data_IF_513782717668
#
_entry.id   IF_513782717668
#
_cell.length_a   1.000
_cell.length_b   1.000
_cell.length_c   1.000
_cell.angle_alpha   90.00
_cell.angle_beta   90.00
_cell.angle_gamma   90.00
#
_symmetry.space_group_name_H-M   'P 1'
#
loop_
_entity.id
_entity.type
_entity.pdbx_description
1 polymer ?
#
# COMPACT_ATOMS: atom_id res chain seq x y z
N UNK A 1 -2.26 -6.80 -8.92
CA UNK A 1 -2.26 -5.06 -8.37
C UNK A 1 -1.39 -4.65 -9.64
N UNK A 2 -1.57 -3.61 -9.30
CA UNK A 2 -1.40 -2.42 -10.36
C UNK A 2 -0.87 -1.27 -9.65
N UNK A 3 0.19 -0.46 -10.36
CA UNK A 3 0.70 0.13 -9.96
C UNK A 3 1.45 1.70 -10.99
N UNK A 4 0.81 2.83 -10.32
CA UNK A 4 1.03 4.40 -10.95
C UNK A 4 2.14 5.15 -10.42
N UNK A 5 3.05 5.26 -11.18
CA UNK A 5 4.32 6.42 -10.66
C UNK A 5 3.45 7.38 -10.34
N UNK A 6 4.19 7.91 -9.12
CA UNK A 6 3.97 9.18 -8.49
C UNK A 6 4.94 9.41 -7.49
N UNK A 7 5.58 10.46 -8.30
CA UNK A 7 7.23 11.22 -7.62
C UNK A 7 8.12 9.64 -7.34
N UNK A 8 8.83 9.86 -6.82
CA UNK A 8 10.39 9.00 -6.67
C UNK A 8 9.15 7.12 -5.89
N UNK A 9 8.08 7.41 -6.12
CA UNK A 9 7.16 6.26 -5.46
C UNK A 9 6.07 5.36 -6.15
N UNK A 10 5.01 4.85 -5.83
CA UNK A 10 3.97 4.32 -6.74
C UNK A 10 2.85 4.71 -5.37
N UNK A 11 1.61 4.74 -6.35
CA UNK A 11 0.34 4.63 -5.55
C UNK A 11 -0.17 2.64 -5.93
N UNK A 12 0.07 2.43 -5.30
CA UNK A 12 -0.53 0.56 -5.67
C UNK A 12 -2.00 0.46 -5.61
N UNK A 13 -2.68 -0.31 -6.69
CA UNK A 13 -3.80 -0.36 -6.52
C UNK A 13 -4.15 -1.96 -6.16
N UNK A 14 -4.89 -2.43 -5.34
CA UNK A 14 -5.18 -3.51 -4.82
C UNK A 14 -6.65 -3.97 -5.21
N UNK A 15 -7.11 -5.07 -6.16
CA UNK A 15 -8.75 -5.26 -6.22
C UNK A 15 -8.62 -6.26 -4.57
N UNK A 16 -9.62 -5.96 -3.99
CA UNK A 16 -10.28 -6.61 -2.65
C UNK A 16 -10.14 -7.65 -2.52
N UNK A 17 -10.55 -8.63 -4.18
CA UNK A 17 -10.56 -9.71 -4.37
C UNK A 17 -9.21 -10.59 -3.88
N UNK A 18 -8.18 -9.90 -3.81
CA UNK A 18 -6.61 -10.01 -4.30
C UNK A 18 -5.92 -10.06 -2.81
N UNK A 19 -7.24 -9.14 -1.86
CA UNK A 19 -6.35 -9.29 -0.29
C UNK A 19 -7.16 -10.36 0.52
N UNK A 20 -6.13 -10.68 1.48
CA UNK A 20 -6.36 -11.78 2.27
C UNK A 20 -6.44 -11.08 3.27
N UNK A 21 -5.73 -10.23 3.30
CA UNK A 21 -6.00 -9.23 4.89
C UNK A 21 -5.33 -8.19 4.70
N UNK A 22 -6.01 -6.81 5.37
CA UNK A 22 -5.52 -5.65 5.43
C UNK A 22 -5.86 -5.51 6.86
N UNK A 23 -5.17 -4.55 7.34
CA UNK A 23 -5.86 -3.89 8.55
C UNK A 23 -4.62 -3.11 10.04
N UNK A 24 -4.82 -2.37 10.44
CA UNK A 24 -3.98 -1.69 11.32
C UNK A 24 -3.30 -2.44 12.48
N UNK A 25 -2.09 -2.07 13.01
CA UNK A 25 -1.21 -2.60 13.78
C UNK A 25 -0.44 -1.44 14.92
N UNK A 26 -0.96 -1.55 15.74
CA UNK A 26 -0.37 -0.36 16.88
C UNK A 26 1.29 -1.17 17.49
N UNK A 27 1.86 -0.09 17.13
CA UNK A 27 3.44 -0.95 17.31
C UNK A 27 3.69 -0.66 18.83
N UNK A 28 4.62 -1.69 19.00
CA UNK A 28 4.60 -1.90 20.70
C UNK A 28 4.99 -0.62 21.12
N UNK A 29 4.23 -0.23 22.25
CA UNK A 29 3.77 0.90 23.31
C UNK A 29 3.99 2.34 22.23
N UNK A 30 3.05 1.90 21.44
CA UNK A 30 3.14 3.19 20.13
C UNK A 30 4.51 3.68 19.71
N UNK A 31 5.77 2.87 19.74
CA UNK A 31 6.84 3.38 19.90
C UNK A 31 7.82 2.26 19.26
N UNK A 32 7.60 1.67 17.70
CA UNK A 32 8.38 0.50 17.02
C UNK A 32 9.24 0.73 15.75
N UNK A 33 9.86 0.00 15.71
CA UNK A 33 10.51 0.47 14.24
C UNK A 33 9.82 -0.68 13.20
N UNK A 34 9.62 0.10 12.10
CA UNK A 34 9.33 -1.10 10.66
C UNK A 34 9.58 -2.36 10.96
N UNK A 35 11.14 -2.47 11.38
CA UNK A 35 11.74 -3.72 11.06
C UNK A 35 10.95 -4.87 12.03
N UNK A 36 10.95 -4.38 13.64
CA UNK A 36 10.75 -4.68 14.55
C UNK A 36 9.12 -5.45 13.99
N UNK A 37 8.27 -3.74 13.78
CA UNK A 37 7.18 -4.78 13.55
C UNK A 37 6.44 -5.69 12.11
N UNK A 38 7.66 -5.40 11.46
CA UNK A 38 7.64 -6.74 10.21
C UNK A 38 7.33 -8.27 10.94
N UNK A 39 8.61 -8.63 11.93
CA UNK A 39 8.66 -9.23 12.19
C UNK A 39 7.85 -9.93 13.23
N UNK A 40 7.43 -8.95 14.31
CA UNK A 40 6.23 -9.10 15.36
C UNK A 40 4.99 -9.57 14.34
N UNK A 41 4.68 -8.89 13.38
CA UNK A 41 2.82 -8.86 12.59
C UNK A 41 3.01 -10.40 11.77
N UNK A 42 4.28 -10.53 11.47
CA UNK A 42 4.77 -12.00 10.47
C UNK A 42 4.57 -12.85 11.49
N UNK A 43 5.14 -12.94 12.69
CA UNK A 43 4.44 -13.70 13.68
C UNK A 43 3.16 -14.03 13.98
N UNK A 44 3.02 -13.02 14.33
CA UNK A 44 1.16 -13.13 14.46
C UNK A 44 0.55 -13.76 13.61
N UNK A 45 0.77 -13.53 12.14
CA UNK A 45 -0.21 -14.40 11.04
C UNK A 45 0.30 -15.36 10.55
N UNK A 46 1.75 -16.01 11.00
CA UNK A 46 2.46 -16.79 10.52
C UNK A 46 3.68 -16.62 9.31
N UNK A 47 3.33 -15.66 8.85
CA UNK A 47 3.60 -15.20 7.55
C UNK A 47 3.87 -13.91 6.99
N UNK A 48 4.91 -13.03 6.41
CA UNK A 48 4.94 -11.60 6.64
C UNK A 48 4.15 -10.97 5.91
N UNK A 49 3.96 -9.58 5.76
CA UNK A 49 2.95 -8.93 5.28
C UNK A 49 3.66 -8.71 3.92
N UNK A 50 2.74 -8.64 3.20
CA UNK A 50 3.39 -8.55 1.30
C UNK A 50 3.40 -6.91 1.44
N UNK A 51 2.68 -5.86 1.95
CA UNK A 51 2.88 -4.58 2.02
C UNK A 51 3.01 -4.21 3.77
N UNK A 52 3.84 -3.66 4.27
CA UNK A 52 3.50 -2.71 5.73
C UNK A 52 4.28 -1.47 5.58
N UNK A 53 3.48 -0.32 5.83
CA UNK A 53 3.53 1.14 5.83
C UNK A 53 3.41 1.21 7.04
N UNK A 54 4.01 2.47 7.62
CA UNK A 54 3.86 3.32 8.56
C UNK A 54 2.04 3.99 8.26
N UNK A 55 1.68 4.38 9.83
CA UNK A 55 0.46 4.36 9.90
C UNK A 55 -0.46 6.36 10.32
N UNK A 56 -0.70 6.46 11.21
CA UNK A 56 -1.40 7.59 11.75
C UNK A 56 -0.03 8.53 12.43
N UNK A 57 -0.41 9.82 11.89
CA UNK A 57 0.21 11.33 12.60
C UNK A 57 0.51 11.20 13.98
N UNK A 58 0.85 11.38 14.82
CA UNK A 58 1.41 11.44 16.18
C UNK A 58 2.41 12.87 16.67
N UNK A 59 2.17 13.10 18.03
CA UNK A 59 2.87 13.97 18.43
C UNK A 59 4.03 13.01 18.97
N UNK A 60 5.51 13.55 18.45
CA UNK A 60 6.73 13.17 18.52
C UNK A 60 6.72 13.27 20.42
N UNK A 61 6.26 14.01 21.13
CA UNK A 61 6.84 14.35 22.35
C UNK A 61 6.00 13.50 23.05
N UNK A 62 4.17 13.19 23.11
CA UNK A 62 3.54 12.67 24.03
C UNK A 62 3.30 11.50 23.62
N UNK A 63 4.05 10.98 22.15
CA UNK A 63 3.27 10.06 21.57
C UNK A 63 1.77 9.69 21.58
N UNK A 64 1.03 10.68 21.95
CA UNK A 64 -0.70 10.98 21.28
C UNK A 64 -0.73 10.96 19.90
N UNK A 65 -1.93 10.55 18.91
CA UNK A 65 -2.42 10.30 17.94
C UNK A 65 -2.43 11.78 17.66
N UNK A 66 -2.14 12.19 16.00
CA UNK A 66 -2.77 13.58 15.99
C UNK A 66 -3.80 13.47 15.05
N UNK A 67 -4.44 11.89 14.48
CA UNK A 67 -5.55 11.56 13.85
C UNK A 67 -6.31 10.46 14.36
N UNK A 68 -7.61 10.52 14.56
CA UNK A 68 -8.46 9.74 14.74
C UNK A 68 -8.08 8.05 14.45
N UNK A 69 -7.90 7.46 15.55
CA UNK A 69 -7.73 5.93 16.07
C UNK A 69 -8.80 5.24 16.75
N UNK A 70 -8.61 4.25 16.40
CA UNK A 70 -9.76 2.85 16.41
C UNK A 70 -8.95 1.54 16.79
N UNK A 71 -8.56 0.89 17.70
CA UNK A 71 -7.74 0.21 17.77
C UNK A 71 -7.80 -0.83 18.68
N UNK A 72 -8.33 -2.51 17.98
CA UNK A 72 -9.09 -3.24 18.42
C UNK A 72 -10.41 -3.23 19.18
N UNK A 73 -11.34 -2.32 18.63
CA UNK A 73 -12.31 -1.64 19.08
C UNK A 73 -12.40 -0.06 20.03
N UNK A 74 -10.83 -0.30 20.77
CA UNK A 74 -10.88 0.89 21.54
C UNK A 74 -10.63 2.22 21.00
N UNK A 75 -11.24 3.13 21.35
CA UNK A 75 -11.23 4.69 20.22
C UNK A 75 -10.19 5.10 21.58
N UNK A 76 -8.63 4.68 20.87
CA UNK A 76 -7.43 5.99 21.39
C UNK A 76 -7.54 6.98 21.17
N UNK A 77 -8.11 7.45 19.83
CA UNK A 77 -8.90 9.32 19.47
C UNK A 77 -9.84 8.87 18.76
N UNK A 78 -11.06 9.24 18.80
CA UNK A 78 -11.89 9.42 17.89
C UNK A 78 -12.68 11.21 17.89
N UNK A 79 -12.58 11.78 17.07
CA UNK A 79 -13.33 13.38 17.04
C UNK A 79 -14.32 12.92 16.06
N UNK A 80 -14.43 14.54 14.93
CA UNK A 80 -15.57 14.17 14.31
C UNK A 80 -14.78 14.05 12.58
N UNK A 81 -14.44 13.37 12.02
CA UNK A 81 -13.63 13.24 10.58
C UNK A 81 -14.16 12.13 9.79
N UNK A 82 -13.39 12.32 8.18
CA UNK A 82 -13.43 10.96 7.46
C UNK A 82 -12.12 10.34 8.21
N UNK A 83 -12.30 8.70 7.74
CA UNK A 83 -11.26 7.98 7.91
C UNK A 83 -11.01 6.67 6.94
N UNK A 84 -10.19 5.61 7.06
CA UNK A 84 -10.67 4.73 6.81
C UNK A 84 -10.63 3.34 7.90
N UNK A 85 -11.84 2.26 7.60
CA UNK A 85 -12.14 1.61 8.58
C UNK A 85 -12.21 -0.38 7.86
N UNK A 86 -11.29 -1.01 8.75
CA UNK A 86 -11.40 -1.87 8.16
C UNK A 86 -12.45 -3.30 9.36
N UNK A 87 -13.27 -3.51 8.51
CA UNK A 87 -14.56 -4.18 9.32
C UNK A 87 -14.65 -5.25 9.52
N UNK A 88 -13.87 -5.89 7.60
CA UNK A 88 -13.68 -7.27 7.76
C UNK A 88 -12.21 -8.07 7.24
N UNK A 89 -11.18 -6.64 7.76
CA UNK A 89 -9.80 -6.80 7.11
C UNK A 89 -9.80 -7.63 5.42
N UNK A 90 -10.63 -7.56 5.18
CA UNK A 90 -10.69 -7.93 3.24
C UNK A 90 -10.46 -6.71 2.58
N UNK A 91 -11.07 -5.52 2.92
CA UNK A 91 -11.06 -4.14 2.37
C UNK A 91 -11.16 -2.78 3.04
N UNK A 92 -10.51 -1.97 3.07
CA UNK A 92 -10.83 -0.84 3.49
C UNK A 92 -12.19 -0.09 3.29
N UNK A 93 -12.60 1.11 4.01
CA UNK A 93 -13.79 1.15 3.59
C UNK A 93 -14.31 2.67 4.25
N UNK A 94 -13.95 3.57 3.21
CA UNK A 94 -14.63 5.17 3.93
C UNK A 94 -15.29 5.20 4.52
N UNK A 95 -15.13 6.42 5.71
CA UNK A 95 -16.69 6.70 6.70
C UNK A 95 -16.43 7.76 7.84
N UNK A 96 -17.10 8.27 7.98
CA UNK A 96 -17.23 9.34 8.84
C UNK A 96 -17.23 8.45 10.51
N UNK A 97 -16.03 9.28 11.22
CA UNK A 97 -16.05 8.68 12.57
C UNK A 97 -16.48 7.25 13.00
N UNK A 98 -16.01 6.65 12.26
CA UNK A 98 -16.06 5.34 12.38
C UNK A 98 -17.55 4.42 12.36
N UNK A 99 -18.57 5.20 11.99
CA UNK A 99 -19.81 5.07 11.47
C UNK A 99 -20.53 3.21 11.18
N UNK A 100 -19.36 2.18 10.84
CA UNK A 100 -19.07 1.19 10.23
C UNK A 100 -19.08 0.23 11.87
N UNK A 101 -18.55 1.05 12.93
CA UNK A 101 -18.28 0.24 13.87
C UNK A 101 -17.09 -1.12 13.61
N UNK A 102 -16.00 -0.60 13.17
CA UNK A 102 -15.07 -0.95 12.59
C UNK A 102 -13.89 -1.73 14.04
N UNK A 103 -13.13 -2.28 14.50
CA UNK A 103 -12.36 -2.35 15.56
C UNK A 103 -11.47 -1.62 15.03
N UNK A 104 -10.73 -1.62 14.25
CA UNK A 104 -9.95 -0.72 13.74
C UNK A 104 -10.24 0.41 12.68
N UNK A 105 -9.80 1.42 12.82
CA UNK A 105 -10.12 2.58 12.32
C UNK A 105 -8.87 3.94 12.16
N UNK A 106 -8.95 4.18 11.39
CA UNK A 106 -7.57 5.47 11.02
C UNK A 106 -8.14 6.70 10.76
N UNK A 107 -8.12 7.71 10.97
CA UNK A 107 -8.39 9.19 10.29
C UNK A 107 -7.54 9.83 9.38
N UNK A 108 -8.16 10.80 8.49
CA UNK A 108 -7.39 11.01 7.71
C UNK A 108 -6.60 12.71 8.03
N UNK A 109 -5.87 13.03 7.40
CA UNK A 109 -4.94 14.23 8.10
C UNK A 109 -3.87 14.06 6.85
N UNK A 110 -4.35 14.94 6.24
CA UNK A 110 -5.74 15.82 5.91
C UNK A 110 -6.46 14.67 4.88
N UNK A 111 -7.79 14.51 4.71
CA UNK A 111 -8.63 14.16 3.34
C UNK A 111 -8.03 14.75 2.14
N UNK A 112 -7.94 13.43 1.52
CA UNK A 112 -7.30 13.74 0.02
C UNK A 112 -8.33 13.98 -1.25
N UNK A 113 -8.90 12.93 -1.53
CA UNK A 113 -9.97 12.94 -2.18
C UNK A 113 -11.31 12.12 -1.53
N UNK A 114 -12.35 13.16 -1.83
CA UNK A 114 -13.17 12.28 -1.59
C UNK A 114 -14.81 12.51 -2.86
N UNK A 115 -15.65 11.52 -2.82
CA UNK A 115 -16.56 11.30 -4.02
C UNK A 115 -15.66 11.78 -5.51
N UNK A 116 -14.62 11.21 -5.49
CA UNK A 116 -13.50 11.60 -6.85
C UNK A 116 -13.07 12.67 -7.20
N UNK A 117 -13.14 14.11 -6.14
CA UNK A 117 -12.94 15.15 -6.20
C UNK A 117 -12.38 15.49 -4.91
N UNK A 118 -10.81 16.14 -5.64
CA UNK A 118 -9.69 16.65 -5.07
C UNK A 118 -10.24 17.67 -3.20
N UNK A 119 -9.80 17.46 -2.84
CA UNK A 119 -10.13 17.79 -1.54
C UNK A 119 -9.54 19.22 -0.84
N UNK A 120 -9.56 20.41 -0.66
CA UNK A 120 -8.63 21.58 -0.24
C UNK A 120 -8.59 21.63 1.32
N UNK A 121 -7.45 22.40 1.06
CA UNK A 121 -6.93 22.46 2.72
C UNK A 121 -5.44 22.44 2.71
N UNK A 122 -4.43 22.21 3.36
CA UNK A 122 -3.08 21.90 4.24
C UNK A 122 -2.98 22.54 5.32
N UNK A 123 -3.18 21.29 6.54
CA UNK A 123 -3.03 21.23 7.79
C UNK A 123 -1.69 22.20 7.97
N UNK A 124 -1.38 22.77 8.89
CA UNK A 124 -0.35 23.33 9.23
C UNK A 124 1.11 22.36 9.43
N UNK A 125 2.50 21.98 9.01
CA UNK A 125 3.32 21.61 9.30
C UNK A 125 2.95 19.97 8.36
N UNK A 126 2.11 20.22 7.50
CA UNK A 126 1.55 18.70 6.72
C UNK A 126 2.29 19.01 5.50
N UNK A 127 2.02 20.13 4.94
CA UNK A 127 2.33 20.72 3.09
C UNK A 127 3.95 20.48 2.91
N UNK A 128 4.27 20.77 1.59
CA UNK A 128 5.73 20.79 0.88
C UNK A 128 5.62 19.58 0.86
N UNK A 129 6.55 19.23 -0.02
CA UNK A 129 7.57 18.23 -1.26
C UNK A 129 7.93 17.34 -0.23
N UNK A 130 7.44 15.82 0.23
CA UNK A 130 7.95 15.20 1.23
C UNK A 130 7.54 13.56 0.79
N UNK A 131 8.17 12.69 1.35
CA UNK A 131 7.83 10.93 1.74
C UNK A 131 5.88 11.12 2.30
N UNK A 132 5.46 9.93 1.60
CA UNK A 132 4.00 10.26 2.00
C UNK A 132 3.52 8.75 1.73
N UNK A 133 2.18 8.71 2.78
CA UNK A 133 2.25 7.25 2.62
C UNK A 133 1.14 7.77 2.76
N UNK A 134 -0.76 6.72 2.07
CA UNK A 134 -2.07 6.94 2.45
C UNK A 134 -2.30 6.19 1.80
N UNK A 135 -3.99 5.96 1.98
CA UNK A 135 -4.59 5.32 1.59
C UNK A 135 -6.08 5.41 1.00
N UNK A 136 -6.30 4.77 -0.03
CA UNK A 136 -7.41 4.86 -1.20
C UNK A 136 -8.51 4.32 -1.05
N UNK A 137 -9.74 4.39 -1.38
CA UNK A 137 -10.58 3.24 -1.98
C UNK A 137 -11.12 3.62 -3.08
N UNK A 138 -11.82 2.60 -3.94
CA UNK A 138 -12.86 2.58 -5.28
C UNK A 138 -14.01 1.17 -4.75
N UNK A 139 -14.63 0.65 -4.88
CA UNK A 139 -15.88 -0.34 -4.91
C UNK A 139 -15.03 -1.29 -4.43
N UNK A 140 -13.92 -1.69 -5.88
CA UNK A 140 -13.44 -2.72 -6.32
C UNK A 140 -12.44 -3.01 -5.50
N UNK A 141 -11.53 -2.03 -5.06
CA UNK A 141 -10.04 -1.87 -4.98
C UNK A 141 -9.51 -1.21 -3.24
N UNK A 142 -8.16 -1.49 -3.06
CA UNK A 142 -8.02 -0.37 -1.86
C UNK A 142 -6.74 -0.18 -2.54
N UNK A 143 -6.06 1.13 -2.55
CA UNK A 143 -4.66 2.04 -3.27
C UNK A 143 -3.76 2.18 -1.78
N UNK A 144 -2.73 1.86 -2.19
CA UNK A 144 -1.75 2.23 -1.02
C UNK A 144 -0.65 3.32 -1.69
N UNK A 145 -0.82 4.21 -1.37
CA UNK A 145 0.27 5.28 -1.65
C UNK A 145 1.73 5.23 -1.09
N UNK A 146 2.92 4.31 -1.63
CA UNK A 146 4.27 4.15 -0.66
C UNK A 146 5.33 5.36 -1.69
N UNK A 147 5.53 6.35 -1.18
CA UNK A 147 6.35 7.59 -1.73
C UNK A 147 7.35 7.85 -0.97
N UNK A 148 8.49 7.65 -1.33
CA UNK A 148 10.14 7.57 -0.29
C UNK A 148 10.05 9.31 -0.16
N UNK A 149 10.69 9.46 0.77
CA UNK A 149 11.15 10.99 0.94
C UNK A 149 11.60 11.47 -0.09
N UNK A 150 12.81 11.03 -0.62
CA UNK A 150 13.95 11.21 -1.59
C UNK A 150 13.71 11.96 -2.87
N UNK A 151 11.94 11.01 -2.86
CA UNK A 151 10.99 11.36 -4.05
C UNK A 151 9.84 12.15 -4.03
N UNK A 152 9.90 12.70 -3.02
CA UNK A 152 8.78 12.60 -1.99
C UNK A 152 7.55 13.86 -3.17
N UNK A 153 6.55 14.12 -2.63
CA UNK A 153 5.48 14.83 -3.64
C UNK A 153 4.56 15.84 -2.62
N UNK A 154 3.97 17.12 -3.50
CA UNK A 154 3.62 17.89 -2.51
C UNK A 154 1.73 17.53 -2.73
N UNK A 155 0.74 17.53 -1.46
CA UNK A 155 -0.44 17.39 -1.51
C UNK A 155 -1.48 17.14 -3.12
N UNK A 156 -1.39 18.02 -3.45
CA UNK A 156 -1.76 18.29 -4.57
C UNK A 156 -1.80 17.10 -5.94
N UNK A 157 -0.60 16.92 -6.48
CA UNK A 157 0.48 15.76 -6.94
C UNK A 157 -0.41 14.54 -6.16
N UNK A 158 -0.65 14.31 -5.12
CA UNK A 158 -0.82 13.41 -4.56
C UNK A 158 -2.20 12.86 -4.64
N UNK A 159 -2.97 13.95 -4.83
CA UNK A 159 -4.67 14.17 -4.98
C UNK A 159 -4.95 13.79 -6.28
N UNK A 160 -4.19 14.65 -6.79
CA UNK A 160 -4.35 13.90 -8.09
C UNK A 160 -4.26 12.66 -8.90
N UNK A 161 -3.10 12.03 -8.46
CA UNK A 161 -2.09 10.45 -8.97
C UNK A 161 -3.45 9.79 -8.44
N UNK A 162 -4.16 9.84 -6.98
CA UNK A 162 -5.12 8.75 -6.69
C UNK A 162 -6.55 9.02 -7.31
N UNK A 163 -6.87 10.26 -8.07
CA UNK A 163 -7.79 10.34 -8.77
C UNK A 163 -7.34 9.89 -10.30
N UNK A 164 -6.51 9.84 -10.98
CA UNK A 164 -6.14 9.90 -11.96
C UNK A 164 -5.58 7.80 -11.56
N UNK A 165 -5.45 7.13 -10.39
CA UNK A 165 -5.52 5.54 -10.33
C UNK A 165 -6.82 5.01 -10.17
N UNK A 166 -8.02 5.77 -9.75
CA UNK A 166 -8.97 5.72 -9.92
C UNK A 166 -9.98 5.67 -8.68
N UNK A 167 -9.14 6.37 -7.63
CA UNK A 167 -9.72 6.33 -6.15
C UNK A 167 -10.81 7.06 -6.14
N UNK A 168 -11.94 6.81 -5.49
CA UNK A 168 -13.17 7.95 -5.29
C UNK A 168 -12.95 8.29 -3.69
N UNK A 169 -11.57 7.90 -2.64
CA UNK A 169 -11.71 8.36 -1.52
C UNK A 169 -10.24 8.12 -1.59
N UNK A 170 -9.67 9.23 -0.86
CA UNK A 170 -8.48 8.92 -0.59
C UNK A 170 -7.98 9.75 1.09
N UNK A 171 -7.16 9.41 2.06
CA UNK A 171 -6.28 10.08 2.88
C UNK A 171 -4.81 10.06 3.19
N UNK A 172 -4.50 11.16 3.72
CA UNK A 172 -3.24 11.01 3.84
C UNK A 172 -2.78 10.26 4.94
N UNK A 173 -1.79 9.75 5.45
CA UNK A 173 -1.46 9.45 6.68
C UNK A 173 -0.06 9.79 7.11
N UNK A 174 0.87 9.69 7.87
CA UNK A 174 2.21 10.40 8.13
C UNK A 174 3.02 10.15 7.27
N UNK A 175 3.87 10.95 7.28
CA UNK A 175 4.77 11.29 6.20
C UNK A 175 6.24 11.96 6.41
N UNK A 176 6.96 12.32 5.58
CA UNK A 176 8.13 12.87 5.66
C UNK A 176 9.17 11.60 6.29
N UNK A 177 9.90 12.28 7.23
CA UNK A 177 10.65 11.53 8.39
C UNK A 177 9.93 10.40 8.82
N UNK A 178 8.83 9.91 8.83
CA UNK A 178 8.38 9.10 9.33
C UNK A 178 7.79 8.16 8.39
N UNK A 179 8.17 8.80 6.57
CA UNK A 179 7.95 7.02 5.64
C UNK A 179 8.34 6.35 5.69
N UNK A 180 8.09 5.29 5.56
CA UNK A 180 8.86 3.92 5.50
C UNK A 180 7.66 3.12 5.32
N UNK A 181 8.41 1.94 4.45
CA UNK A 181 7.98 0.64 4.08
C UNK A 181 8.31 -0.40 3.44
N UNK A 182 7.36 -1.66 3.40
CA UNK A 182 8.03 -2.78 2.93
C UNK A 182 6.90 -2.80 1.68
N UNK A 183 7.63 -3.24 0.45
CA UNK A 183 6.62 -3.37 -0.56
C UNK A 183 7.17 -4.29 -1.95
N UNK A 184 6.69 -5.18 -2.52
CA UNK A 184 6.97 -5.90 -3.31
C UNK A 184 7.57 -4.97 -4.47
N UNK A 185 7.51 -3.87 -4.73
CA UNK A 185 7.93 -2.68 -5.44
C UNK A 185 9.72 -1.84 -4.87
N UNK A 186 9.82 -2.48 -3.65
CA UNK A 186 10.46 -2.02 -3.06
C UNK A 186 10.43 -1.74 -1.62
N UNK A 187 11.68 -1.34 -0.45
CA UNK A 187 11.42 -1.23 0.84
C UNK A 187 11.94 0.45 0.78
N UNK A 188 11.85 1.10 1.61
CA UNK A 188 12.08 2.23 2.18
C UNK A 188 12.01 2.47 3.80
N UNK A 189 13.39 3.09 3.78
CA UNK A 189 13.13 2.73 5.58
C UNK A 189 14.00 4.44 5.99
N UNK A 190 13.36 5.10 7.04
CA UNK A 190 14.33 6.24 7.95
C UNK A 190 14.69 6.14 9.41
N UNK A 191 14.51 4.75 9.75
CA UNK A 191 14.89 4.15 10.68
C UNK A 191 13.69 5.16 12.17
N UNK A 192 13.00 5.40 11.55
CA UNK A 192 12.49 6.47 12.64
C UNK A 192 11.42 5.51 13.54
N UNK A 193 11.57 5.55 14.93
CA UNK A 193 10.10 4.65 15.28
C UNK A 193 8.92 5.75 15.14
N UNK A 194 7.83 4.49 14.95
CA UNK A 194 6.26 5.16 14.42
C UNK A 194 5.90 4.45 15.42
N UNK A 195 4.02 4.94 15.62
CA UNK A 195 3.14 4.28 16.63
C UNK A 195 2.26 3.26 15.91
N UNK A 196 2.28 3.09 14.69
CA UNK A 196 1.70 1.61 14.54
C UNK A 196 1.32 2.18 12.19
N UNK A 197 1.30 0.75 12.23
CA UNK A 197 1.55 0.27 10.97
C UNK A 197 -0.01 -0.06 9.79
N UNK A 198 0.26 0.05 8.80
CA UNK A 198 -1.22 -0.73 8.16
C UNK A 198 -0.17 -1.91 7.44
N UNK A 199 -0.87 -3.06 7.69
CA UNK A 199 -0.49 -4.31 6.90
C UNK A 199 -1.06 -4.96 5.77
N UNK A 200 -0.97 -5.55 4.87
CA UNK A 200 -1.99 -6.39 4.25
C UNK A 200 -0.94 -7.47 3.40
N UNK A 201 -1.48 -8.52 3.35
CA UNK A 201 -1.87 -9.38 2.65
C UNK A 201 -2.06 -10.31 1.73
N UNK A 202 -1.68 -10.45 0.31
CA UNK A 202 -2.43 -10.90 -0.42
C UNK A 202 -2.93 -12.36 -0.50
N UNK A 203 -4.20 -12.46 -1.41
CA UNK A 203 -4.73 -13.66 -0.82
C UNK A 203 -4.16 -14.54 -1.63
N UNK A 204 -4.03 -16.00 -1.21
CA UNK A 204 -3.12 -16.62 -1.73
C UNK A 204 -4.17 -17.19 -2.89
N UNK A 205 -3.79 -17.40 -4.32
CA UNK A 205 -4.37 -17.55 -4.96
C UNK A 205 -3.94 -19.62 -5.07
N UNK A 206 -5.17 -19.88 -4.38
CA UNK A 206 -5.13 -21.39 -4.71
C UNK A 206 -5.08 -21.84 -5.99
N UNK A 207 -3.88 -22.66 -6.22
CA UNK A 207 -3.67 -22.97 -7.40
C UNK A 207 -2.95 -22.45 -8.49
N UNK A 208 -1.84 -21.46 -7.84
CA UNK A 208 -1.56 -20.50 -8.37
C UNK A 208 -0.23 -21.27 -9.65
N UNK A 209 -0.56 -21.00 -10.69
CA UNK A 209 1.02 -21.81 -11.46
C UNK A 209 2.40 -20.86 -11.39
N UNK A 210 2.88 -21.52 -10.41
CA UNK A 210 3.96 -21.04 -9.85
C UNK A 210 5.14 -21.38 -11.24
N UNK A 211 5.87 -20.88 -11.90
CA UNK A 211 6.65 -20.86 -12.93
C UNK A 211 8.19 -20.76 -12.39
N UNK A 212 9.26 -21.53 -12.79
CA UNK A 212 10.54 -20.88 -12.79
C UNK A 212 11.12 -20.33 -13.66
N UNK A 213 11.78 -19.16 -13.88
CA UNK A 213 12.59 -18.65 -15.27
C UNK A 213 13.76 -19.23 -15.49
N UNK A 214 13.92 -19.91 -16.58
CA UNK A 214 14.60 -20.56 -17.42
C UNK A 214 15.46 -19.90 -18.49
N UNK A 215 15.94 -18.79 -18.12
CA UNK A 215 17.15 -18.42 -19.13
C UNK A 215 18.68 -18.27 -18.89
N UNK A 216 19.17 -17.83 -19.54
CA UNK A 216 20.87 -17.49 -19.54
C UNK A 216 21.23 -16.67 -18.70
N UNK A 217 20.56 -15.25 -19.29
CA UNK A 217 20.71 -14.03 -18.14
C UNK A 217 19.52 -13.79 -17.33
N UNK A 218 18.45 -13.15 -18.52
CA UNK A 218 17.38 -12.43 -17.88
C UNK A 218 16.04 -12.34 -18.65
N UNK A 219 14.75 -12.56 -18.41
CA UNK A 219 13.79 -12.60 -19.20
C UNK A 219 12.96 -11.09 -19.25
N UNK A 220 12.96 -10.63 -20.40
CA UNK A 220 12.03 -9.33 -20.01
C UNK A 220 10.75 -9.37 -19.80
N UNK A 221 10.56 -8.08 -18.99
CA UNK A 221 8.88 -8.23 -18.64
C UNK A 221 8.55 -7.08 -19.76
N UNK A 222 7.38 -7.38 -20.10
CA UNK A 222 7.04 -5.92 -21.13
C UNK A 222 5.21 -5.81 -20.51
N UNK A 223 4.92 -4.53 -20.87
CA UNK A 223 3.61 -3.94 -20.68
C UNK A 223 2.52 -4.49 -21.74
N UNK A 224 2.96 -5.10 -22.84
CA UNK A 224 1.79 -5.48 -23.72
C UNK A 224 2.26 -7.41 -23.92
N UNK A 225 1.46 -8.42 -24.12
CA UNK A 225 1.95 -9.90 -24.47
C UNK A 225 2.63 -9.75 -26.38
N UNK A 226 3.81 -8.89 -26.23
CA UNK A 226 4.16 -8.42 -27.60
C UNK A 226 5.74 -8.39 -27.85
N UNK A 227 6.58 -9.20 -28.71
CA UNK A 227 8.02 -8.30 -28.91
C UNK A 227 8.32 -6.75 -28.98
N UNK A 228 7.56 -6.60 -29.55
CA UNK A 228 6.98 -4.85 -29.76
C UNK A 228 6.68 -4.03 -28.22
N UNK A 229 6.45 -4.98 -27.30
CA UNK A 229 5.91 -3.95 -25.98
C UNK A 229 6.70 -3.28 -25.37
N UNK A 230 6.91 -2.45 -24.53
CA UNK A 230 7.55 -1.49 -23.83
C UNK A 230 7.72 -2.68 -23.22
N UNK A 231 9.34 -2.93 -22.91
CA UNK A 231 9.83 -3.36 -21.74
C UNK A 231 10.14 -2.38 -20.37
N UNK A 232 9.31 -2.97 -19.26
CA UNK A 232 8.82 -2.33 -17.81
C UNK A 232 9.88 -3.23 -16.80
N UNK A 233 10.66 -4.47 -17.03
CA UNK A 233 11.29 -5.43 -16.07
C UNK A 233 12.01 -5.51 -16.17
N UNK A 234 12.70 -6.85 -15.56
CA UNK A 234 13.47 -8.09 -15.99
C UNK A 234 13.17 -9.14 -15.19
N UNK A 235 13.35 -10.47 -15.08
CA UNK A 235 13.32 -11.40 -14.55
C UNK A 235 15.15 -11.97 -14.96
N UNK A 236 15.48 -12.73 -13.46
CA UNK A 236 16.53 -13.05 -13.55
C UNK A 236 16.28 -14.94 -14.06
N UNK A 237 17.15 -15.88 -14.34
CA UNK A 237 17.51 -17.21 -14.28
C UNK A 237 17.04 -17.87 -12.48
N UNK A 238 16.23 -18.75 -12.60
CA UNK A 238 15.63 -19.13 -11.57
C UNK A 238 14.47 -18.15 -10.68
N UNK A 239 14.43 -17.24 -11.00
CA UNK A 239 13.54 -16.37 -10.71
C UNK A 239 12.02 -17.40 -10.55
N UNK A 240 11.06 -17.19 -9.35
CA UNK A 240 9.76 -17.80 -9.11
C UNK A 240 8.73 -16.83 -9.31
N UNK A 241 7.69 -17.19 -10.06
CA UNK A 241 6.39 -16.26 -10.61
C UNK A 241 5.58 -16.92 -10.91
N UNK A 242 4.52 -16.30 -10.05
CA UNK A 242 2.85 -16.71 -10.48
C UNK A 242 2.58 -16.02 -11.63
N UNK A 243 2.07 -17.07 -12.05
CA UNK A 243 1.39 -16.87 -14.04
C UNK A 243 -0.42 -16.66 -13.37
N UNK A 244 -0.91 -15.83 -13.42
CA UNK A 244 -1.77 -15.15 -13.66
C UNK A 244 -2.90 -15.79 -14.76
N UNK A 245 -2.56 -15.41 -16.16
CA UNK A 245 -2.73 -15.60 -17.21
C UNK A 245 -1.99 -16.23 -18.14
N UNK A 246 -2.31 -17.35 -19.19
CA UNK A 246 -1.88 -17.84 -20.52
C UNK A 246 -1.84 -17.44 -21.76
N UNK A 247 -2.03 -16.74 -22.69
CA UNK A 247 -2.17 -16.46 -23.79
C UNK A 247 -1.13 -16.33 -25.11
N UNK A 248 -1.62 -16.72 -25.92
CA UNK A 248 -0.72 -17.00 -27.25
C UNK A 248 0.81 -16.74 -27.12
N UNK A 249 1.45 -17.72 -26.31
CA UNK A 249 2.39 -17.88 -25.83
C UNK A 249 3.04 -16.71 -24.74
N UNK A 250 2.41 -16.29 -24.55
CA UNK A 250 2.17 -15.13 -23.32
C UNK A 250 1.70 -15.40 -21.74
N UNK A 251 3.08 -15.30 -20.71
CA UNK A 251 1.95 -15.31 -19.35
C UNK A 251 2.26 -13.81 -18.59
N UNK A 252 1.66 -13.70 -18.37
CA UNK A 252 1.03 -12.96 -17.53
C UNK A 252 1.13 -12.94 -15.87
N UNK A 253 2.12 -12.03 -15.37
CA UNK A 253 2.78 -12.18 -13.88
C UNK A 253 2.36 -10.69 -13.40
N UNK A 254 2.42 -10.49 -12.23
CA UNK A 254 1.84 -9.29 -11.96
C UNK A 254 2.55 -8.27 -12.01
N UNK A 255 3.80 -8.14 -12.32
CA UNK A 255 4.87 -6.67 -13.18
C UNK A 255 4.37 -6.77 -14.45
N UNK A 256 3.73 -7.65 -15.10
CA UNK A 256 3.49 -7.45 -16.90
C UNK A 256 3.34 -8.71 -17.18
N UNK A 257 3.91 -8.38 -18.71
CA UNK A 257 4.14 -10.22 -19.89
C UNK A 257 5.57 -10.75 -19.70
N UNK A 258 5.49 -11.71 -19.71
CA UNK A 258 6.99 -12.42 -19.76
C UNK A 258 6.42 -13.48 -20.77
N UNK A 259 7.53 -14.16 -21.96
CA UNK A 259 7.18 -15.26 -22.76
C UNK A 259 7.65 -16.69 -22.40
N UNK A 260 5.90 -17.03 -22.66
CA UNK A 260 5.57 -18.37 -21.01
C UNK A 260 7.15 -19.40 -21.97
N UNK A 261 7.39 -19.66 -23.26
CA UNK A 261 8.58 -20.21 -23.78
C UNK A 261 10.34 -20.43 -22.52
N UNK A 262 10.55 -19.47 -22.02
CA UNK A 262 11.09 -19.12 -20.60
C UNK A 262 10.74 -19.49 -19.53
N UNK A 263 9.21 -20.38 -19.29
CA UNK A 263 9.19 -20.38 -17.80
C UNK A 263 8.70 -22.03 -17.54
N UNK A 264 9.24 -22.66 -16.97
CA UNK A 264 9.27 -23.57 -16.31
C UNK A 264 7.97 -24.15 -15.40
N UNK A 265 7.55 -25.27 -15.47
CA UNK A 265 6.38 -25.51 -13.95
C UNK A 265 7.25 -26.57 -13.02
#
# INVERSE_FOLDING_TARGET
MLSYKCGGGYIHEIPNKDIEYIGYFYGKNGNESIKNAYNRIGKIRGRKPDILMNAELFNFKTRKPASDVVNNGINVRLTEGYGMAFPDNKKAVFCYKNNVGAKEYLGAYPLLVKDSKKQSGVPAGIGGVRGRTAIGVSDDSVFLALIPDSGGVGLDLLRSAFINAGAKHAINLDGGGSTQYYSPSGNYFTGRNVRGFVALWFAKREGGDIRTVKVRTSLNIRQTPSLLGKRVGKLLNGARVNVIEEKNGWCRIPQGWVYAAYLMR
#
